data_IF_705506843446
#
_entry.id   IF_705506843446
#
_cell.length_a   1.000
_cell.length_b   1.000
_cell.length_c   1.000
_cell.angle_alpha   90.00
_cell.angle_beta   90.00
_cell.angle_gamma   90.00
#
_symmetry.space_group_name_H-M   'P 1'
#
loop_
_entity.id
_entity.type
_entity.pdbx_description
1 polymer ?
#
# COMPACT_ATOMS: atom_id res chain seq x y z
N UNK A 1 25.17 -9.98 -4.31
CA UNK A 1 23.33 -9.73 -4.39
C UNK A 1 22.74 -10.32 -3.74
N UNK A 2 21.95 -9.17 -3.10
CA UNK A 2 21.07 -9.92 -2.04
C UNK A 2 19.62 -9.95 -2.81
N UNK A 3 18.90 -11.07 -2.85
CA UNK A 3 17.96 -11.74 -3.64
C UNK A 3 16.78 -10.82 -2.72
N UNK A 4 16.65 -9.88 -2.00
CA UNK A 4 15.52 -9.95 -1.14
C UNK A 4 14.81 -8.37 -1.28
N UNK A 5 15.96 -7.39 -2.68
CA UNK A 5 15.68 -6.42 -2.53
C UNK A 5 14.22 -6.27 -3.95
N UNK A 6 14.37 -7.10 -4.72
CA UNK A 6 12.98 -7.16 -5.72
C UNK A 6 11.95 -7.74 -5.41
N UNK A 7 11.41 -8.14 -4.35
CA UNK A 7 10.50 -8.86 -3.76
C UNK A 7 8.70 -8.01 -3.72
N UNK A 8 9.13 -6.71 -3.81
CA UNK A 8 7.79 -5.69 -4.08
C UNK A 8 8.25 -4.61 -5.05
N UNK A 9 8.04 -5.11 -6.09
CA UNK A 9 7.63 -4.54 -7.34
C UNK A 9 6.31 -4.61 -7.75
N UNK A 10 5.46 -4.49 -6.79
CA UNK A 10 3.90 -4.47 -6.68
C UNK A 10 3.21 -2.96 -7.14
N UNK A 11 3.45 -2.62 -8.73
CA UNK A 11 2.95 -1.32 -9.26
C UNK A 11 1.76 -0.67 -7.96
N UNK A 12 2.58 0.51 -7.25
CA UNK A 12 1.61 1.68 -6.54
C UNK A 12 1.24 2.61 -8.45
N UNK A 13 0.04 2.05 -8.55
CA UNK A 13 -0.66 3.04 -9.85
C UNK A 13 -0.47 4.39 -8.76
N UNK A 14 -0.30 5.64 -8.69
CA UNK A 14 -1.11 6.88 -8.15
C UNK A 14 -2.00 7.20 -9.76
N UNK A 15 -3.30 7.86 -9.38
CA UNK A 15 -4.31 8.31 -10.57
C UNK A 15 -3.99 9.71 -9.67
N UNK A 16 -3.95 10.22 -10.82
CA UNK A 16 -3.86 11.84 -10.53
C UNK A 16 -5.64 11.90 -10.86
N UNK A 17 -6.61 12.12 -10.24
CA UNK A 17 -7.63 12.37 -11.23
C UNK A 17 -7.95 14.10 -11.13
N UNK A 18 -8.49 14.89 -11.44
CA UNK A 18 -8.89 16.55 -11.37
C UNK A 18 -9.18 16.99 -10.51
N UNK A 19 -9.47 15.97 -9.22
CA UNK A 19 -10.22 16.25 -7.82
C UNK A 19 -9.17 16.31 -6.73
N UNK A 20 -7.99 16.55 -6.48
CA UNK A 20 -6.81 16.41 -5.73
C UNK A 20 -6.92 15.23 -4.94
N UNK A 21 -7.30 14.10 -5.36
CA UNK A 21 -7.56 12.63 -4.90
C UNK A 21 -6.23 12.40 -5.26
N UNK A 22 -5.17 11.72 -4.15
CA UNK A 22 -4.36 10.37 -5.04
C UNK A 22 -4.90 8.83 -4.27
N UNK A 23 -5.21 8.12 -4.90
CA UNK A 23 -5.63 7.14 -4.93
C UNK A 23 -4.26 5.43 -4.74
N UNK A 24 -4.35 5.14 -4.24
CA UNK A 24 -3.39 4.40 -3.92
C UNK A 24 -4.12 2.56 -4.21
N UNK A 25 -3.90 1.60 -5.44
CA UNK A 25 -4.03 0.95 -5.91
C UNK A 25 -3.41 -0.35 -5.31
N UNK A 26 -3.52 -1.35 -4.48
CA UNK A 26 -3.18 -2.28 -3.66
C UNK A 26 -3.69 -3.68 -4.28
N UNK A 27 -2.77 -4.57 -4.23
CA UNK A 27 -3.46 -5.75 -4.95
C UNK A 27 -4.18 -6.51 -3.23
N UNK A 28 -5.30 -6.57 -3.48
CA UNK A 28 -6.05 -7.74 -2.47
C UNK A 28 -5.62 -8.92 -2.31
N UNK A 29 -5.09 -9.49 -2.90
CA UNK A 29 -3.94 -10.58 -2.76
C UNK A 29 -2.27 -10.55 -1.74
N UNK A 30 -2.01 -9.17 -1.89
CA UNK A 30 -1.08 -8.78 -1.01
C UNK A 30 -1.37 -8.51 0.28
N UNK A 31 -2.70 -7.57 0.16
CA UNK A 31 -3.14 -7.15 1.79
C UNK A 31 -4.09 -8.76 2.23
N UNK A 32 -4.44 -9.57 1.88
CA UNK A 32 -4.66 -10.59 2.36
C UNK A 32 -3.28 -11.50 2.73
N UNK A 33 -2.22 -11.00 2.89
CA UNK A 33 -0.88 -12.04 3.09
C UNK A 33 -0.46 -11.12 4.55
N UNK A 34 -1.04 -9.89 4.61
CA UNK A 34 -0.49 -9.36 5.54
C UNK A 34 -1.66 -9.15 6.88
N UNK A 35 -3.06 -10.35 6.46
CA UNK A 35 -4.15 -9.90 7.81
C UNK A 35 -5.21 -9.27 7.25
N UNK A 36 -5.59 -7.86 6.13
CA UNK A 36 -6.27 -6.91 5.91
C UNK A 36 -6.86 -7.33 4.68
N UNK A 37 -8.28 -7.08 5.11
CA UNK A 37 -9.27 -7.80 4.47
C UNK A 37 -10.26 -6.79 3.76
N UNK A 38 -10.79 -6.53 2.78
CA UNK A 38 -11.69 -5.65 2.47
C UNK A 38 -12.96 -4.98 3.75
N UNK A 39 -13.09 -3.97 3.76
CA UNK A 39 -14.13 -3.60 4.85
C UNK A 39 -12.79 -3.63 6.06
N UNK A 40 -11.88 -4.11 6.41
CA UNK A 40 -11.18 -3.43 7.84
C UNK A 40 -10.67 -2.10 7.49
N UNK A 41 -10.64 -1.50 8.88
CA UNK A 41 -10.10 0.10 9.37
C UNK A 41 -8.92 -0.67 9.30
N UNK A 42 -7.98 0.49 8.88
CA UNK A 42 -6.97 0.78 8.59
C UNK A 42 -6.20 1.90 8.74
N UNK A 43 -5.15 1.69 9.74
CA UNK A 43 -4.52 2.83 10.32
C UNK A 43 -3.09 3.38 9.30
N UNK A 44 -3.31 4.66 8.36
CA UNK A 44 -1.79 4.77 7.30
C UNK A 44 -1.23 6.07 8.22
N UNK A 45 0.09 5.36 8.56
CA UNK A 45 0.88 6.76 9.00
C UNK A 45 2.45 7.33 8.13
N UNK A 46 2.36 7.96 8.53
CA UNK A 46 3.56 9.02 7.49
C UNK A 46 4.69 9.06 8.52
N UNK A 47 5.79 8.40 7.90
CA UNK A 47 7.19 8.40 8.57
C UNK A 47 7.59 9.09 7.54
N UNK A 48 9.58 9.40 8.28
CA UNK A 48 10.08 10.37 7.14
C UNK A 48 9.88 10.23 5.85
N UNK A 49 10.72 8.98 5.46
CA UNK A 49 10.72 8.50 4.09
C UNK A 49 10.01 7.78 3.65
N UNK A 50 8.48 7.17 4.39
CA UNK A 50 7.78 5.97 3.98
C UNK A 50 5.96 5.77 4.70
N UNK A 51 5.05 6.08 3.27
CA UNK A 51 3.90 6.06 4.29
C UNK A 51 4.06 4.20 4.10
N UNK A 52 3.33 4.12 5.71
CA UNK A 52 3.22 2.39 6.55
C UNK A 52 1.58 2.59 6.53
N UNK A 53 1.42 1.31 6.33
CA UNK A 53 -0.68 0.68 6.23
C UNK A 53 -0.42 -0.41 7.09
N UNK A 54 -1.27 -0.51 8.10
CA UNK A 54 -1.28 -1.50 9.49
C UNK A 54 -3.10 -1.56 9.89
N UNK A 55 -3.21 -3.00 10.09
CA UNK A 55 -3.99 -3.08 10.42
C UNK A 55 -4.34 -2.43 11.70
N UNK A 56 -5.70 -1.87 12.24
CA UNK A 56 -6.29 -0.41 13.03
C UNK A 56 -6.91 -1.56 13.64
#
# INVERSE_FOLDING_TARGET
MDQRADYYEKVIRAIDDDEDEVVLVLSANMLRKVGIEIGDNVMIEARKNELVIRKG
#
